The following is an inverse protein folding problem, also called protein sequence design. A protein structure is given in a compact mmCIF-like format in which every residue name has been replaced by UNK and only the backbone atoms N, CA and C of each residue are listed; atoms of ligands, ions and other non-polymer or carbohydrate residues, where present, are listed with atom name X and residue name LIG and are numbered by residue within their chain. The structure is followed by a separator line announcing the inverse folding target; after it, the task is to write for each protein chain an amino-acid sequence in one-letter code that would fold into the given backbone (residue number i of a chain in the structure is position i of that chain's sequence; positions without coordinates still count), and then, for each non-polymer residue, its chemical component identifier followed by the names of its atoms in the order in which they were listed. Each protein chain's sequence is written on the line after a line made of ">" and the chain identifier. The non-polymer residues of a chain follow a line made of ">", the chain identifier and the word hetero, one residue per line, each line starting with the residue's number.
data_IF_504433711040
#
_entry.id   IF_504433711040
#
_cell.length_a   1.000
_cell.length_b   1.000
_cell.length_c   1.000
_cell.angle_alpha   90.00
_cell.angle_beta   90.00
_cell.angle_gamma   90.00
#
_symmetry.space_group_name_H-M   'P 1'
#
loop_
_entity.id
_entity.type
_entity.pdbx_description
1 polymer ?
#
# COMPACT_ATOMS: atom_id res chain seq x y z
N UNK A 1 -7.58 34.45 7.60
CA UNK A 1 -7.99 33.23 8.47
C UNK A 1 -9.43 32.65 7.41
N UNK A 2 -10.11 33.11 6.53
CA UNK A 2 -11.54 32.31 5.87
C UNK A 2 -10.99 31.79 4.66
N UNK A 3 -9.57 32.53 3.91
CA UNK A 3 -9.06 31.70 2.81
C UNK A 3 -8.24 30.20 3.20
N UNK A 4 -8.00 30.35 4.26
CA UNK A 4 -7.08 28.85 4.54
C UNK A 4 -8.50 27.55 5.18
N UNK A 5 -9.21 28.46 5.77
CA UNK A 5 -9.95 27.61 6.25
C UNK A 5 -11.17 26.62 5.11
N UNK A 6 -11.19 27.55 4.21
CA UNK A 6 -12.21 27.31 2.96
C UNK A 6 -10.74 26.18 2.22
N UNK A 7 -9.28 26.48 2.35
CA UNK A 7 -8.52 25.65 1.43
C UNK A 7 -8.54 24.03 2.47
N UNK A 8 -8.46 24.36 3.66
CA UNK A 8 -8.80 23.20 4.26
C UNK A 8 -10.19 22.86 4.44
N UNK A 9 -11.31 22.68 4.16
CA UNK A 9 -12.58 22.15 3.99
C UNK A 9 -12.40 21.65 2.46
N UNK A 10 -11.76 21.69 0.86
CA UNK A 10 -11.45 21.79 0.22
C UNK A 10 -10.98 20.17 0.05
N UNK A 11 -10.09 19.72 1.29
CA UNK A 11 -9.32 18.51 1.31
C UNK A 11 -10.24 17.72 1.88
N UNK A 12 -10.38 16.50 1.41
CA UNK A 12 -11.15 15.47 2.10
C UNK A 12 -10.92 15.06 3.55
N UNK A 13 -11.55 14.87 4.63
CA UNK A 13 -11.08 14.15 5.74
C UNK A 13 -10.43 13.22 6.03
N UNK A 14 -11.01 12.18 5.40
CA UNK A 14 -10.23 11.02 4.93
C UNK A 14 -9.07 10.38 4.61
N UNK A 15 -8.66 11.66 3.47
CA UNK A 15 -7.65 12.20 2.84
C UNK A 15 -6.33 12.91 3.83
N UNK A 16 -6.92 14.07 4.44
CA UNK A 16 -6.25 13.99 5.79
C UNK A 16 -5.73 12.91 7.18
N UNK A 17 -6.58 11.80 7.39
CA UNK A 17 -6.44 11.08 8.06
C UNK A 17 -5.45 10.40 7.63
N UNK A 18 -5.51 9.68 6.01
CA UNK A 18 -4.88 9.04 5.80
C UNK A 18 -3.05 9.76 5.55
N UNK A 19 -2.86 10.85 5.16
CA UNK A 19 -2.03 11.56 5.07
C UNK A 19 -1.46 11.77 6.70
N UNK A 20 -1.79 11.73 8.06
CA UNK A 20 -1.60 11.41 8.72
C UNK A 20 -0.96 10.38 9.17
N UNK A 21 -1.89 8.88 9.00
CA UNK A 21 -1.03 7.66 9.47
C UNK A 21 -0.06 7.59 8.58
N UNK A 22 0.42 7.89 7.08
CA UNK A 22 1.57 8.28 6.80
C UNK A 22 2.73 8.77 7.28
N UNK A 23 2.60 10.27 7.53
CA UNK A 23 3.53 10.70 8.65
C UNK A 23 3.73 10.21 9.40
N UNK A 24 3.28 9.43 10.53
CA UNK A 24 3.82 8.45 11.74
C UNK A 24 4.03 7.48 11.21
N UNK A 25 4.93 7.44 9.83
CA UNK A 25 5.99 5.99 9.38
C UNK A 25 4.74 4.59 9.47
N UNK A 26 3.67 4.28 9.29
CA UNK A 26 2.87 3.29 9.59
C UNK A 26 3.55 2.34 9.02
N UNK A 27 3.78 0.86 9.59
CA UNK A 27 4.22 0.00 8.45
C UNK A 27 5.71 0.17 8.30
N UNK A 28 6.62 1.06 9.04
CA UNK A 28 8.03 0.96 8.81
C UNK A 28 8.93 -0.02 9.34
N UNK A 29 8.23 -0.43 10.31
CA UNK A 29 8.87 -2.19 10.77
C UNK A 29 8.35 -3.33 9.88
N UNK A 30 7.26 -3.52 9.17
CA UNK A 30 7.42 -3.88 8.27
C UNK A 30 7.98 -4.39 7.33
N UNK A 31 8.59 -5.46 6.44
CA UNK A 31 9.61 -5.31 5.72
C UNK A 31 8.96 -4.85 4.30
N UNK A 32 9.57 -3.97 3.47
CA UNK A 32 9.11 -4.06 2.30
C UNK A 32 8.59 -5.10 1.14
N UNK A 33 8.05 -5.47 0.36
CA UNK A 33 7.72 -6.00 -0.69
C UNK A 33 8.46 -6.17 -1.81
N UNK A 34 9.97 -6.29 -2.25
CA UNK A 34 10.65 -6.36 -3.15
C UNK A 34 11.18 -7.56 -3.96
N UNK A 35 11.13 -7.46 -5.30
CA UNK A 35 11.58 -8.09 -6.67
C UNK A 35 12.77 -9.22 -6.16
N UNK A 36 13.82 -8.48 -5.63
CA UNK A 36 15.10 -9.24 -5.26
C UNK A 36 14.76 -10.57 -3.95
N UNK A 37 13.47 -10.06 -3.11
CA UNK A 37 13.56 -10.74 -1.92
C UNK A 37 12.20 -11.91 -2.69
N UNK A 38 11.15 -11.54 -3.30
CA UNK A 38 10.18 -12.37 -3.79
C UNK A 38 11.16 -13.50 -4.98
N UNK A 39 11.28 -12.88 -5.49
CA UNK A 39 11.94 -14.07 -6.42
C UNK A 39 13.39 -14.66 -6.15
N UNK A 40 14.06 -14.32 -5.63
CA UNK A 40 14.95 -14.77 -4.61
C UNK A 40 16.55 -14.51 -5.17
N UNK A 41 17.67 -15.15 -5.25
CA UNK A 41 19.10 -14.38 -5.48
C UNK A 41 19.60 -14.75 -7.04
N UNK A 42 18.62 -15.55 -7.82
CA UNK A 42 18.62 -15.32 -8.85
C UNK A 42 17.79 -14.26 -9.89
N UNK A 43 16.91 -13.35 -9.22
CA UNK A 43 16.09 -12.11 -9.49
C UNK A 43 17.32 -11.91 -10.30
N UNK A 44 17.86 -11.02 -10.15
CA UNK A 44 18.81 -9.84 -11.22
C UNK A 44 19.34 -10.74 -13.12
N UNK A 45 19.29 -11.74 -12.83
CA UNK A 45 19.57 -13.23 -14.10
C UNK A 45 18.00 -12.91 -14.93
N UNK A 46 17.00 -12.97 -14.27
CA UNK A 46 15.52 -12.94 -14.72
C UNK A 46 15.05 -11.32 -14.99
N UNK A 47 14.62 -10.52 -14.14
CA UNK A 47 14.43 -9.76 -13.59
C UNK A 47 15.12 -8.47 -13.67
N UNK A 48 14.13 -7.19 -14.74
CA UNK A 48 14.82 -6.23 -14.39
C UNK A 48 13.76 -4.68 -14.21
N UNK A 49 14.07 -3.61 -13.96
CA UNK A 49 13.01 -2.40 -13.68
C UNK A 49 13.11 -1.85 -14.84
N UNK A 50 11.72 -1.51 -15.75
CA UNK A 50 11.58 -0.44 -16.84
C UNK A 50 12.43 0.85 -16.65
N UNK A 51 12.30 1.19 -15.33
CA UNK A 51 12.73 2.54 -14.66
C UNK A 51 13.80 2.74 -14.66
N UNK A 52 15.02 1.55 -14.64
CA UNK A 52 16.31 1.46 -14.03
C UNK A 52 16.49 1.35 -12.71
N UNK A 53 15.94 1.26 -11.65
CA UNK A 53 15.57 1.69 -10.08
C UNK A 53 16.28 -0.05 -9.94
N UNK A 54 16.68 -0.11 -8.56
CA UNK A 54 17.13 -1.76 -7.88
C UNK A 54 15.85 -2.44 -8.06
N UNK A 55 16.00 -4.01 -8.22
CA UNK A 55 15.22 -5.13 -8.05
C UNK A 55 15.04 -4.64 -6.31
N UNK A 56 16.26 -4.56 -5.40
CA UNK A 56 15.62 -4.35 -4.04
C UNK A 56 14.82 -2.91 -3.49
N UNK A 57 14.17 -2.26 -4.23
CA UNK A 57 13.83 -0.93 -4.29
C UNK A 57 12.09 -1.61 -4.50
N UNK A 58 11.47 -1.44 -3.43
CA UNK A 58 9.55 -2.19 -4.00
C UNK A 58 9.09 -1.16 -3.24
N UNK A 59 7.58 -2.21 -2.76
CA UNK A 59 6.34 -1.74 -1.94
C UNK A 59 6.92 -1.55 -0.62
N UNK A 60 6.30 -0.19 -0.16
CA UNK A 60 6.66 0.04 1.71
C UNK A 60 5.65 -1.31 2.24
N UNK A 61 6.44 -1.46 3.36
CA UNK A 61 5.88 -2.22 3.96
C UNK A 61 4.32 -1.78 4.34
N UNK A 62 3.99 -0.94 4.49
CA UNK A 62 2.34 -0.20 4.65
C UNK A 62 1.43 -1.06 3.68
N UNK A 63 2.15 -1.23 2.50
CA UNK A 63 1.12 -1.75 1.28
C UNK A 63 1.69 -3.00 1.18
N UNK A 64 1.82 -3.97 2.20
CA UNK A 64 1.83 -5.13 1.95
C UNK A 64 1.21 -5.69 2.91
N UNK A 65 0.29 -7.40 2.58
CA UNK A 65 -0.76 -8.22 3.62
C UNK A 65 -0.35 -7.59 4.93
N UNK A 66 0.29 -8.26 5.57
CA UNK A 66 0.83 -7.47 6.92
C UNK A 66 0.79 -6.25 7.44
N UNK A 67 0.80 -5.04 6.21
CA UNK A 67 0.91 -3.46 6.49
C UNK A 67 -0.40 -3.84 7.00
N UNK A 68 -1.53 -3.96 6.12
CA UNK A 68 -3.19 -4.21 6.02
C UNK A 68 -3.17 -4.58 7.25
N UNK A 69 -3.17 -6.02 7.41
CA UNK A 69 -3.65 -6.85 8.66
C UNK A 69 -3.18 -6.23 10.35
N UNK A 70 -1.85 -6.26 10.33
CA UNK A 70 -0.98 -5.78 11.68
C UNK A 70 -1.25 -4.44 12.08
N UNK A 71 -1.01 -3.56 10.94
CA UNK A 71 -1.16 -2.07 11.13
C UNK A 71 -2.33 -1.39 11.12
N UNK A 72 -2.46 -1.03 9.46
CA UNK A 72 -3.47 0.09 9.33
C UNK A 72 -4.77 -0.45 9.93
N UNK A 73 -4.95 -1.50 9.91
CA UNK A 73 -6.63 -1.44 10.14
C UNK A 73 -6.76 -1.05 11.75
N UNK A 74 -6.17 -1.39 12.79
CA UNK A 74 -6.08 -0.80 14.15
C UNK A 74 -6.01 0.47 14.03
N UNK A 75 -4.80 1.25 13.03
CA UNK A 75 -4.76 2.29 12.98
C UNK A 75 -5.51 3.55 13.01
N UNK A 76 -6.22 3.07 11.26
CA UNK A 76 -7.05 3.91 10.80
C UNK A 76 -8.49 3.94 11.86
N UNK A 77 -8.73 2.91 12.87
CA UNK A 77 -9.70 3.02 13.69
C UNK A 77 -9.69 4.09 14.76
N UNK A 78 -8.34 4.06 15.12
CA UNK A 78 -7.70 5.07 16.52
C UNK A 78 -7.47 6.77 15.85
N UNK A 79 -7.19 6.76 14.80
CA UNK A 79 -6.85 8.01 14.56
C UNK A 79 -8.17 8.59 13.91
N UNK A 80 -9.35 7.72 13.19
CA UNK A 80 -10.57 8.16 12.94
C UNK A 80 -11.02 8.62 14.38
N UNK A 81 -11.16 8.30 15.28
CA UNK A 81 -11.99 8.18 16.80
C UNK A 81 -11.18 9.26 17.05
N UNK A 82 -9.63 9.17 17.16
CA UNK A 82 -9.08 10.97 17.74
C UNK A 82 -9.11 11.98 17.39
N UNK A 83 -9.49 12.01 15.59
CA UNK A 83 -10.12 13.20 14.83
C UNK A 83 -11.09 13.80 15.23
N UNK A 84 -12.25 12.99 15.47
CA UNK A 84 -13.61 12.84 15.70
C UNK A 84 -13.84 13.91 16.86
N UNK A 85 -12.45 13.06 17.78
CA UNK A 85 -13.14 14.20 18.84
C UNK A 85 -12.31 15.51 18.94
N UNK A 86 -11.33 15.53 18.58
CA UNK A 86 -10.69 16.96 17.95
C UNK A 86 -11.17 18.01 17.21
N UNK A 87 -11.96 17.39 15.98
CA UNK A 87 -12.73 17.84 15.33
C UNK A 87 -14.14 17.71 15.50
N UNK A 88 -15.07 17.74 16.30
CA UNK A 88 -16.66 17.11 16.26
C UNK A 88 -17.45 18.14 15.57
N UNK A 89 -17.15 19.02 14.92
CA UNK A 89 -17.74 20.19 14.26
C UNK A 89 -17.32 19.42 12.72
N UNK A 90 -16.84 18.59 12.56
CA UNK A 90 -16.46 17.74 11.41
C UNK A 90 -17.41 16.68 10.92
N UNK A 91 -18.05 16.23 12.15
CA UNK A 91 -19.24 14.56 12.04
C UNK A 91 -20.49 15.51 12.72
N UNK A 92 -20.76 17.10 12.33
CA UNK A 92 -21.79 17.42 13.46
C UNK A 92 -22.34 16.70 14.80
N UNK A 93 -21.59 16.17 15.31
CA UNK A 93 -21.92 15.69 16.41
C UNK A 93 -22.51 16.57 18.15
N UNK A 94 -23.80 16.08 18.29
CA UNK A 94 -24.78 16.70 19.14
C UNK A 94 -25.01 15.65 20.16
N UNK A 95 -25.12 16.27 21.31
CA UNK A 95 -24.61 15.30 22.85
C UNK A 95 -26.43 14.30 23.26
N UNK A 96 -27.05 13.84 22.59
CA UNK A 96 -28.14 12.99 22.66
C UNK A 96 -27.24 11.40 22.48
N UNK A 97 -28.48 10.55 23.64
CA UNK A 97 -28.04 8.82 23.23
C UNK A 97 -28.49 8.72 22.29
N UNK A 98 -29.41 9.17 20.94
CA UNK A 98 -29.39 8.73 19.78
C UNK A 98 -28.53 9.23 19.01
N UNK A 99 -27.60 10.38 19.18
CA UNK A 99 -26.82 11.09 18.58
C UNK A 99 -25.61 10.14 18.57
N UNK A 100 -25.26 9.25 20.00
CA UNK A 100 -24.35 8.35 19.88
C UNK A 100 -24.07 6.86 19.49
N UNK A 101 -25.44 6.69 18.71
CA UNK A 101 -25.10 5.39 17.61
C UNK A 101 -25.18 5.90 16.21
N UNK A 102 -25.20 7.41 15.73
CA UNK A 102 -25.51 8.31 14.82
C UNK A 102 -23.57 8.58 14.61
N UNK A 103 -23.35 8.72 15.70
CA UNK A 103 -21.84 8.99 16.04
C UNK A 103 -21.27 8.00 15.61
N UNK A 104 -21.51 6.88 16.17
CA UNK A 104 -20.59 5.41 15.75
C UNK A 104 -20.93 5.57 14.87
N UNK A 105 -22.06 5.35 13.34
CA UNK A 105 -22.42 5.18 12.30
C UNK A 105 -21.78 6.22 11.86
N UNK A 106 -21.70 7.03 11.84
CA UNK A 106 -20.97 8.02 11.28
C UNK A 106 -19.20 7.75 11.08
N UNK A 107 -18.54 7.32 12.66
CA UNK A 107 -17.34 7.19 12.38
C UNK A 107 -17.16 5.92 11.95
N UNK A 108 -17.65 4.72 11.87
CA UNK A 108 -17.67 3.24 10.51
C UNK A 108 -17.48 3.72 9.36
N UNK A 109 -18.78 4.85 8.71
CA UNK A 109 -18.70 5.42 7.38
C UNK A 109 -17.15 6.21 7.23
N UNK A 110 -16.97 7.25 7.92
CA UNK A 110 -15.55 7.44 8.44
C UNK A 110 -14.59 6.77 7.63
N UNK A 111 -14.19 5.45 8.57
CA UNK A 111 -13.07 4.26 8.99
C UNK A 111 -13.14 3.94 7.26
N UNK A 112 -14.29 3.36 7.17
CA UNK A 112 -14.40 3.29 5.65
C UNK A 112 -14.20 3.90 4.43
N UNK A 113 -13.98 5.52 4.32
CA UNK A 113 -13.66 5.90 3.19
C UNK A 113 -12.08 6.02 3.25
N UNK A 114 -11.57 6.15 4.79
CA UNK A 114 -10.39 6.32 5.22
C UNK A 114 -9.58 4.71 3.92
N UNK A 115 -9.99 3.68 4.81
CA UNK A 115 -10.03 2.33 4.31
C UNK A 115 -10.02 2.54 2.70
N UNK A 116 -10.97 3.20 1.91
CA UNK A 116 -10.71 3.25 0.12
C UNK A 116 -9.81 4.35 -0.24
N UNK A 117 -9.25 5.17 0.35
CA UNK A 117 -8.36 6.08 0.03
C UNK A 117 -6.73 4.91 0.43
N UNK A 118 -7.07 4.36 1.41
CA UNK A 118 -5.72 3.14 1.77
C UNK A 118 -5.49 2.19 0.42
N UNK A 119 -6.83 1.50 0.02
CA UNK A 119 -6.88 0.46 -1.06
C UNK A 119 -6.51 1.06 -2.20
N UNK A 120 -6.71 2.22 -2.56
CA UNK A 120 -6.26 3.13 -3.85
C UNK A 120 -5.35 3.20 -4.09
N UNK A 121 -4.24 3.65 -2.91
CA UNK A 121 -2.56 3.89 -3.06
C UNK A 121 -2.33 2.50 -2.94
N UNK A 122 -3.06 1.67 -2.27
CA UNK A 122 -2.09 0.22 -2.52
C UNK A 122 -2.56 -0.08 -3.91
N UNK A 123 -3.31 -0.48 -4.43
CA UNK A 123 -3.23 -0.62 -5.87
C UNK A 123 -2.89 0.20 -6.74
N UNK A 124 -2.01 1.28 -6.25
CA UNK A 124 -1.63 2.14 -7.49
C UNK A 124 0.00 1.86 -7.24
N UNK A 125 0.77 1.68 -5.59
CA UNK A 125 2.03 1.01 -6.09
C UNK A 125 1.86 -0.24 -6.24
N UNK A 126 1.27 -1.07 -6.45
CA UNK A 126 1.38 -2.84 -6.83
C UNK A 126 1.51 -2.42 -8.23
N UNK A 127 0.11 -1.98 -8.67
CA UNK A 127 0.07 -1.71 -10.65
C UNK A 127 1.55 -0.93 -11.02
N UNK A 128 2.15 0.14 -10.19
CA UNK A 128 3.35 0.61 -10.63
C UNK A 128 4.44 -0.06 -10.57
N UNK A 129 4.79 -0.77 -9.36
CA UNK A 129 5.83 -1.86 -9.33
C UNK A 129 5.47 -3.14 -10.47
N UNK A 130 3.95 -4.09 -10.85
CA UNK A 130 4.31 -4.62 -11.99
C UNK A 130 4.16 -4.19 -13.48
N UNK A 131 4.04 -3.02 -13.73
CA UNK A 131 4.07 -2.50 -14.72
C UNK A 131 5.64 -2.05 -15.01
N UNK A 132 6.39 -1.91 -14.19
CA UNK A 132 8.01 -1.43 -14.31
C UNK A 132 8.76 -3.06 -14.25
N UNK A 133 8.41 -4.18 -13.78
CA UNK A 133 9.28 -5.16 -13.83
C UNK A 133 9.02 -6.10 -14.91
N UNK A 134 10.16 -6.37 -15.47
CA UNK A 134 10.07 -6.84 -16.91
C UNK A 134 10.89 -7.76 -16.85
N UNK A 135 10.80 -9.29 -17.50
CA UNK A 135 11.99 -10.05 -18.05
C UNK A 135 13.53 -9.16 -18.50
N UNK A 136 14.64 -9.70 -18.41
CA UNK A 136 15.95 -9.23 -18.51
C UNK A 136 15.89 -9.40 -20.47
N UNK A 137 16.24 -8.22 -21.24
CA UNK A 137 16.61 -8.97 -22.74
C UNK A 137 17.75 -9.70 -23.11
N UNK A 138 17.63 -11.11 -23.64
CA UNK A 138 19.19 -11.39 -23.86
C UNK A 138 19.12 -10.92 -25.87
N UNK A 139 20.19 -10.45 -25.90
CA UNK A 139 20.68 -10.20 -27.39
C UNK A 139 21.89 -11.10 -27.71
N UNK A 140 21.70 -12.59 -26.90
CA UNK A 140 22.85 -13.34 -28.10
C UNK A 140 21.67 -14.66 -27.33
N UNK A 141 22.50 -15.76 -28.38
CA UNK A 141 21.59 -17.08 -28.35
C UNK A 141 21.65 -17.43 -26.75
N UNK A 142 23.30 -17.55 -26.45
CA UNK A 142 23.56 -18.13 -24.93
C UNK A 142 22.89 -17.54 -23.69
N UNK A 143 22.70 -16.23 -23.73
CA UNK A 143 21.89 -15.47 -22.50
C UNK A 143 20.61 -16.27 -22.96
N UNK A 144 19.60 -16.19 -23.68
CA UNK A 144 18.77 -16.64 -24.31
C UNK A 144 18.37 -17.97 -23.38
N UNK A 145 19.60 -18.76 -23.47
CA UNK A 145 19.50 -20.40 -23.25
C UNK A 145 19.45 -20.23 -21.81
N UNK A 146 19.84 -19.68 -21.20
CA UNK A 146 20.42 -19.21 -19.66
C UNK A 146 19.24 -18.78 -19.45
N UNK A 147 18.72 -17.81 -19.78
CA UNK A 147 17.14 -16.88 -18.99
C UNK A 147 16.71 -18.14 -19.23
N UNK A 148 16.26 -18.98 -20.52
CA UNK A 148 15.14 -20.11 -20.62
C UNK A 148 15.01 -21.57 -19.40
N UNK A 149 17.15 -21.71 -19.23
CA UNK A 149 16.93 -22.48 -18.16
C UNK A 149 16.73 -22.14 -17.23
N UNK A 150 16.54 -20.38 -15.89
CA UNK A 150 16.34 -20.01 -15.13
C UNK A 150 14.90 -19.75 -14.93
N UNK A 151 14.33 -19.93 -16.25
CA UNK A 151 12.89 -19.85 -15.66
C UNK A 151 11.84 -21.16 -15.77
N UNK A 152 12.63 -22.31 -16.37
CA UNK A 152 11.95 -23.77 -16.64
C UNK A 152 12.22 -24.64 -15.31
N UNK A 153 12.93 -24.34 -14.62
CA UNK A 153 13.86 -25.30 -13.32
C UNK A 153 12.71 -24.89 -12.25
N UNK A 154 12.92 -25.91 -11.60
CA UNK A 154 12.02 -26.09 -10.24
C UNK A 154 11.69 -25.01 -9.21
N UNK A 155 12.87 -24.37 -9.14
CA UNK A 155 13.30 -23.05 -7.98
C UNK A 155 12.89 -21.54 -9.25
N UNK A 156 12.17 -21.74 -10.14
CA UNK A 156 11.89 -20.62 -11.47
C UNK A 156 11.80 -19.30 -10.26
N UNK A 157 12.87 -17.99 -10.29
CA UNK A 157 12.72 -16.88 -10.15
C UNK A 157 11.12 -16.39 -10.17
N UNK A 158 10.86 -16.13 -11.66
CA UNK A 158 9.40 -16.44 -12.17
C UNK A 158 8.30 -16.40 -10.98
N UNK A 159 7.89 -18.03 -10.94
CA UNK A 159 7.49 -18.86 -10.82
C UNK A 159 6.77 -18.06 -9.12
N UNK A 160 8.00 -18.40 -8.31
CA UNK A 160 8.38 -17.66 -7.18
C UNK A 160 7.74 -16.00 -6.89
N UNK A 161 8.19 -14.69 -7.90
CA UNK A 161 7.87 -13.99 -8.27
C UNK A 161 6.52 -14.09 -8.03
N UNK A 162 5.90 -14.33 -8.82
CA UNK A 162 4.13 -14.62 -9.43
C UNK A 162 3.76 -15.21 -7.81
N UNK A 163 4.06 -16.40 -7.05
CA UNK A 163 3.11 -16.96 -5.39
C UNK A 163 3.24 -15.85 -4.17
N UNK A 164 4.39 -15.02 -4.74
CA UNK A 164 4.74 -13.74 -3.49
C UNK A 164 3.79 -12.69 -3.87
N UNK A 165 3.31 -12.53 -5.06
CA UNK A 165 2.29 -11.11 -5.62
C UNK A 165 1.07 -11.43 -5.03
N UNK A 166 0.53 -12.76 -5.60
CA UNK A 166 -0.55 -13.49 -5.12
C UNK A 166 -0.87 -13.33 -3.85
N UNK A 167 0.30 -13.82 -2.91
CA UNK A 167 -0.11 -13.74 -1.51
C UNK A 167 0.02 -12.56 -1.19
N UNK A 168 0.32 -11.38 -1.62
CA UNK A 168 -0.06 -9.89 -1.47
C UNK A 168 -1.27 -9.12 -1.32
N UNK A 169 -1.55 -9.76 -2.45
CA UNK A 169 -2.85 -9.11 -3.11
C UNK A 169 -4.28 -10.18 -3.25
N UNK A 170 -4.16 -11.41 -2.76
CA UNK A 170 -5.58 -11.96 -2.45
C UNK A 170 -5.53 -12.62 -1.07
#
# INVERSE_FOLDING_TARGET
>A
VQSVRALLASYPLEQRIFSRLRRQRLGADIPAFTVATAAGPSAPLVFERASGKPLTEGIPGLFTYDGYHKRFQSAAAAVTATMALEEPWVLGLERSAVDRMRDAAALGALTDRVRRVYLENYVKEWEALLADVRLVRANDLEKNIQLARNLSGGSSPLASFVRAVVRETT
#
